data_IF_733179420952
#
_entry.id   IF_733179420952
#
_cell.length_a   1.000
_cell.length_b   1.000
_cell.length_c   1.000
_cell.angle_alpha   90.00
_cell.angle_beta   90.00
_cell.angle_gamma   90.00
#
_symmetry.space_group_name_H-M   'P 1'
#
loop_
_entity.id
_entity.type
_entity.pdbx_description
1 polymer ?
#
# COMPACT_ATOMS: atom_id res chain seq x y z
N UNK A 1 -15.63 -6.94 7.58
CA UNK A 1 -15.76 -7.46 6.33
C UNK A 1 -16.28 -6.45 5.18
N UNK A 2 -15.29 -5.82 4.72
CA UNK A 2 -15.80 -4.83 3.40
C UNK A 2 -17.10 -5.35 2.62
N UNK A 3 -17.84 -4.85 2.45
CA UNK A 3 -19.06 -5.32 1.80
C UNK A 3 -18.58 -4.87 -0.16
N UNK A 4 -19.08 -6.00 -1.01
CA UNK A 4 -18.54 -5.71 -2.29
C UNK A 4 -18.81 -4.54 -2.91
N UNK A 5 -20.32 -3.66 -2.24
CA UNK A 5 -20.27 -2.14 -2.65
C UNK A 5 -19.87 -1.07 -2.16
N UNK A 6 -18.82 -1.35 -1.08
CA UNK A 6 -17.67 -0.46 -0.53
C UNK A 6 -16.64 -0.97 -0.94
N UNK A 7 -16.36 -1.81 -1.92
CA UNK A 7 -15.24 -1.49 -2.62
C UNK A 7 -14.95 -0.61 -3.98
N UNK A 8 -13.22 0.24 -3.66
CA UNK A 8 -13.81 1.13 -5.04
C UNK A 8 -12.16 0.64 -5.71
N UNK A 9 -12.19 0.47 -6.48
CA UNK A 9 -11.13 -0.23 -7.41
C UNK A 9 -10.20 0.74 -7.58
N UNK A 10 -10.11 2.43 -7.63
CA UNK A 10 -9.61 2.98 -7.93
C UNK A 10 -9.09 3.72 -6.33
N UNK A 11 -9.19 3.46 -4.84
CA UNK A 11 -8.74 3.60 -4.18
C UNK A 11 -6.86 3.17 -3.71
N UNK A 12 -6.58 1.88 -4.62
CA UNK A 12 -4.70 1.90 -4.56
C UNK A 12 -4.53 3.04 -5.41
N UNK A 13 -4.80 3.57 -6.28
CA UNK A 13 -4.03 4.65 -7.10
C UNK A 13 -4.09 6.04 -6.23
N UNK A 14 -5.55 5.92 -5.79
CA UNK A 14 -5.33 7.28 -4.67
C UNK A 14 -4.66 7.38 -3.72
N UNK A 15 -4.81 6.30 -2.94
CA UNK A 15 -3.48 6.08 -1.87
C UNK A 15 -2.37 6.36 -2.32
N UNK A 16 -1.70 5.87 -3.57
CA UNK A 16 -0.59 6.17 -4.42
C UNK A 16 -0.11 7.45 -4.61
N UNK A 17 -1.42 8.47 -5.06
CA UNK A 17 -1.01 9.53 -5.84
C UNK A 17 -0.85 10.50 -4.32
N UNK A 18 -1.23 9.97 -3.04
CA UNK A 18 -1.05 10.96 -1.66
C UNK A 18 0.16 10.55 -1.59
N UNK A 19 1.05 9.10 -1.64
CA UNK A 19 2.20 9.27 -0.69
C UNK A 19 3.05 9.90 -2.09
N UNK A 20 2.99 9.77 -3.17
CA UNK A 20 3.86 10.70 -4.46
C UNK A 20 3.91 11.80 -4.09
N UNK A 21 2.54 12.38 -3.82
CA UNK A 21 2.71 14.06 -3.44
C UNK A 21 3.29 14.39 -2.50
N UNK A 22 3.45 13.53 -1.37
CA UNK A 22 4.73 13.41 0.15
C UNK A 22 6.40 13.66 -0.49
N UNK A 23 6.18 12.23 -1.35
CA UNK A 23 7.39 12.19 -2.05
C UNK A 23 7.90 13.89 -2.64
N UNK A 24 7.06 14.00 -3.81
CA UNK A 24 7.52 15.12 -4.92
C UNK A 24 7.59 16.68 -3.31
N UNK A 25 7.17 16.62 -2.29
CA UNK A 25 7.77 17.54 -1.19
C UNK A 25 8.78 17.39 -0.50
N UNK A 26 9.53 16.47 -0.84
CA UNK A 26 10.79 16.15 -0.11
C UNK A 26 10.74 15.10 0.81
N UNK A 27 9.57 13.95 1.11
CA UNK A 27 10.11 12.99 2.01
C UNK A 27 10.52 12.22 1.20
N UNK A 28 11.62 11.18 2.33
CA UNK A 28 12.22 9.95 1.49
C UNK A 28 10.92 8.83 1.26
N UNK A 29 11.51 8.29 -0.23
CA UNK A 29 10.72 7.41 -0.80
C UNK A 29 10.95 5.87 0.39
N UNK A 30 11.82 5.54 0.75
CA UNK A 30 11.83 4.66 1.71
C UNK A 30 11.08 4.82 3.11
N UNK A 31 11.04 6.05 3.62
CA UNK A 31 9.91 6.10 4.33
C UNK A 31 8.67 5.96 4.01
N UNK A 32 8.16 6.44 2.68
CA UNK A 32 6.98 6.49 2.58
C UNK A 32 6.96 4.97 2.02
N UNK A 33 7.55 4.24 1.51
CA UNK A 33 7.58 2.53 1.29
C UNK A 33 6.98 2.31 2.64
N UNK A 34 7.82 2.34 3.63
CA UNK A 34 7.44 1.66 5.04
C UNK A 34 6.45 2.18 5.67
N UNK A 35 5.79 3.57 5.50
CA UNK A 35 4.32 3.82 5.66
C UNK A 35 2.98 2.93 4.65
N UNK A 36 3.51 2.75 3.35
CA UNK A 36 2.61 2.12 2.48
C UNK A 36 2.42 0.69 3.38
N UNK A 37 3.85 0.36 3.58
CA UNK A 37 3.87 -1.66 3.97
C UNK A 37 2.87 -2.59 5.03
N UNK A 38 2.49 -3.04 5.12
CA UNK A 38 1.60 -3.95 5.80
C UNK A 38 2.04 -3.63 7.15
N UNK A 39 1.40 -3.04 7.93
CA UNK A 39 2.38 -2.58 10.10
C UNK A 39 2.59 -3.93 10.03
N UNK A 40 3.89 -3.80 11.45
CA UNK A 40 3.86 -5.12 11.76
C UNK A 40 3.39 -5.86 12.58
N UNK A 41 2.09 -4.73 13.76
CA UNK A 41 1.58 -5.72 14.50
C UNK A 41 0.54 -6.51 13.56
N UNK A 42 -0.05 -5.90 12.16
CA UNK A 42 -0.89 -6.59 11.81
C UNK A 42 -0.06 -7.54 10.57
N UNK A 43 1.12 -7.86 10.58
CA UNK A 43 1.83 -9.26 10.31
C UNK A 43 2.37 -10.06 11.20
N UNK A 44 2.50 -9.19 12.72
CA UNK A 44 2.77 -10.41 13.78
C UNK A 44 1.27 -11.17 13.79
N UNK A 45 -0.14 -10.63 13.55
CA UNK A 45 -1.31 -11.20 14.12
C UNK A 45 -1.53 -12.59 12.83
N UNK A 46 -1.70 -11.89 11.48
CA UNK A 46 -1.65 -12.90 10.31
C UNK A 46 -0.44 -13.88 10.59
N UNK A 47 0.85 -14.36 10.96
CA UNK A 47 1.13 -15.16 11.44
C UNK A 47 1.24 -16.21 11.91
N UNK A 48 -0.13 -15.69 12.89
CA UNK A 48 -0.43 -16.71 13.65
C UNK A 48 -2.08 -16.86 13.35
N UNK A 49 -2.27 -17.79 12.71
CA UNK A 49 -3.54 -17.76 11.70
C UNK A 49 -4.47 -18.71 12.49
N UNK A 50 -3.98 -19.57 13.52
CA UNK A 50 -5.02 -20.25 14.23
C UNK A 50 -5.54 -20.13 15.10
N UNK A 51 -5.38 -18.56 15.25
CA UNK A 51 -5.73 -17.63 16.59
C UNK A 51 -7.11 -17.14 16.30
N UNK A 52 -7.39 -16.89 14.80
CA UNK A 52 -7.85 -16.00 14.52
C UNK A 52 -9.28 -17.31 13.25
N UNK A 53 -10.35 -16.25 13.37
CA UNK A 53 -11.96 -17.01 12.83
C UNK A 53 -11.00 -16.79 10.99
N UNK A 54 -11.68 -17.50 10.31
CA UNK A 54 -11.37 -17.45 8.62
C UNK A 54 -11.49 -16.03 8.18
N UNK A 55 -12.55 -15.32 8.47
CA UNK A 55 -13.71 -13.97 8.12
C UNK A 55 -11.98 -13.12 8.64
N UNK A 56 -11.81 -13.24 9.43
CA UNK A 56 -10.40 -12.15 10.34
C UNK A 56 -9.27 -11.89 8.97
N UNK A 57 -8.68 -13.59 9.05
CA UNK A 57 -7.31 -13.86 8.12
C UNK A 57 -7.91 -13.62 6.87
N UNK A 58 -8.96 -13.77 6.18
CA UNK A 58 -9.28 -12.92 5.15
C UNK A 58 -8.94 -11.88 4.74
N UNK A 59 -9.48 -11.02 5.36
CA UNK A 59 -9.64 -9.48 5.89
C UNK A 59 -8.46 -8.67 5.77
N UNK A 60 -7.30 -9.63 6.67
CA UNK A 60 -5.73 -9.36 6.65
C UNK A 60 -5.14 -9.65 5.26
N UNK A 61 -5.64 -10.69 4.77
CA UNK A 61 -5.26 -10.67 3.25
C UNK A 61 -5.41 -9.79 2.36
N UNK A 62 -6.37 -9.46 2.41
CA UNK A 62 -7.26 -8.52 1.84
C UNK A 62 -6.35 -7.44 2.02
N UNK A 63 -6.04 -6.60 2.93
CA UNK A 63 -5.24 -5.40 3.28
C UNK A 63 -4.28 -5.77 2.80
N UNK A 64 -3.40 -6.91 3.22
CA UNK A 64 -2.13 -6.97 2.07
C UNK A 64 -2.14 -7.04 0.78
N UNK A 65 -2.85 -7.74 0.04
CA UNK A 65 -3.56 -7.06 -1.11
C UNK A 65 -2.66 -5.75 -1.67
N UNK A 66 -3.90 -4.85 -0.44
CA UNK A 66 -4.47 -3.48 -0.99
C UNK A 66 -3.19 -2.74 -1.00
N UNK A 67 -2.29 -3.03 0.20
CA UNK A 67 -1.24 -2.70 0.32
C UNK A 67 -0.21 -2.69 -0.42
N UNK A 68 0.08 -3.71 -0.72
CA UNK A 68 1.08 -3.84 -2.49
C UNK A 68 0.83 -3.73 -3.50
N UNK A 69 -0.62 -3.29 -3.93
CA UNK A 69 -1.04 -2.59 -4.88
C UNK A 69 -0.84 -1.34 -4.89
N UNK A 70 -1.08 -0.62 -4.13
CA UNK A 70 -0.53 0.53 -3.28
C UNK A 70 1.13 1.20 -3.68
N UNK A 71 2.01 0.07 -2.81
CA UNK A 71 3.47 0.01 -2.74
C UNK A 71 3.72 0.13 -4.27
N UNK A 72 3.33 -0.96 -5.19
CA UNK A 72 3.74 -1.07 -6.76
C UNK A 72 3.45 0.55 -7.31
N UNK A 73 2.18 0.77 -7.35
CA UNK A 73 1.71 2.13 -8.18
C UNK A 73 2.65 3.36 -7.63
N UNK A 74 3.09 3.53 -6.19
CA UNK A 74 4.00 4.44 -5.68
C UNK A 74 5.27 4.24 -6.64
N UNK A 75 5.70 3.27 -6.39
CA UNK A 75 6.81 2.75 -7.00
C UNK A 75 7.11 3.09 -8.59
N UNK A 76 6.05 2.89 -8.83
CA UNK A 76 5.89 3.16 -11.01
C UNK A 76 5.79 4.24 -10.46
N UNK A 77 5.34 5.34 -9.91
CA UNK A 77 5.14 6.70 -10.01
C UNK A 77 6.60 7.25 -10.10
N UNK A 78 7.40 6.97 -9.02
CA UNK A 78 8.76 7.03 -8.26
C UNK A 78 9.67 7.33 -9.63
N UNK A 79 9.53 5.91 -10.11
CA UNK A 79 10.38 5.28 -11.41
C UNK A 79 10.07 6.36 -12.26
N UNK A 80 8.87 6.86 -12.78
CA UNK A 80 8.96 7.96 -14.09
C UNK A 80 9.27 9.06 -13.52
N UNK A 81 8.97 9.49 -12.34
CA UNK A 81 9.57 11.31 -12.06
C UNK A 81 11.55 10.79 -12.16
N UNK A 82 11.97 9.81 -11.78
CA UNK A 82 13.25 9.33 -11.78
C UNK A 82 14.23 9.93 -13.30
N UNK A 83 12.93 8.79 -14.35
CA UNK A 83 13.19 9.11 -15.75
C UNK A 83 13.14 10.73 -16.45
N UNK A 84 11.81 10.94 -15.99
CA UNK A 84 12.16 12.83 -16.21
C UNK A 84 12.80 13.67 -15.83
N UNK A 85 13.77 12.94 -14.40
CA UNK A 85 14.79 14.09 -14.41
C UNK A 85 15.99 13.36 -15.38
N UNK A 86 16.08 12.76 -15.35
CA UNK A 86 17.17 12.28 -16.56
C UNK A 86 17.10 12.76 -18.12
N UNK A 87 15.82 13.29 -18.43
CA UNK A 87 15.53 13.49 -19.60
C UNK A 87 15.91 15.11 -19.49
N UNK A 88 15.67 15.63 -18.82
CA UNK A 88 16.17 16.98 -18.67
C UNK A 88 17.28 17.34 -17.98
#
# INVERSE_FOLDING_TARGET
>A
MIAPEDFDPLAPQREAAIFYGLFLRGHSADDLRRDIDVPRPVLDKWLHPHRYETSFRNSLRNMYTYRKRVLAIFDELILREKHRARIQ
#
